data_IF_684102651817
#
_entry.id   IF_684102651817
#
_cell.length_a   1.000
_cell.length_b   1.000
_cell.length_c   1.000
_cell.angle_alpha   90.00
_cell.angle_beta   90.00
_cell.angle_gamma   90.00
#
_symmetry.space_group_name_H-M   'P 1'
#
loop_
_entity.id
_entity.type
_entity.pdbx_description
1 polymer ?
#
# COMPACT_ATOMS: atom_id res chain seq x y z
N UNK A 1 31.58 -2.92 -10.95
CA UNK A 1 30.75 -3.28 -10.45
C UNK A 1 29.37 -2.58 -10.08
N UNK A 2 30.01 -1.08 -9.56
CA UNK A 2 28.90 -0.40 -8.75
C UNK A 2 28.26 0.17 -10.42
N UNK A 3 28.53 0.45 -10.83
CA UNK A 3 28.54 1.23 -12.23
C UNK A 3 27.41 0.02 -12.93
N UNK A 4 27.45 -1.09 -13.12
CA UNK A 4 26.48 -2.37 -13.47
C UNK A 4 25.58 -2.36 -12.90
N UNK A 5 25.30 -2.37 -11.40
CA UNK A 5 24.46 -2.19 -10.38
C UNK A 5 23.07 -1.16 -10.88
N UNK A 6 23.65 0.11 -10.52
CA UNK A 6 23.49 1.59 -10.90
C UNK A 6 22.34 1.24 -12.66
N UNK A 7 22.91 0.39 -13.85
CA UNK A 7 22.52 0.23 -15.07
C UNK A 7 21.19 -0.66 -14.74
N UNK A 8 21.50 -1.62 -14.13
CA UNK A 8 20.33 -2.52 -14.10
C UNK A 8 19.32 -2.06 -13.42
N UNK A 9 19.04 -1.48 -12.33
CA UNK A 9 18.17 -0.43 -11.35
C UNK A 9 17.45 0.15 -12.06
N UNK A 10 18.57 1.35 -13.46
CA UNK A 10 17.82 2.10 -14.17
C UNK A 10 17.03 1.37 -14.99
N UNK A 11 17.63 0.10 -15.77
CA UNK A 11 16.95 -0.60 -16.95
C UNK A 11 15.85 -1.85 -16.25
N UNK A 12 16.01 -1.90 -14.85
CA UNK A 12 14.40 -2.64 -14.51
C UNK A 12 12.99 -1.96 -14.36
N UNK A 13 12.21 -2.66 -14.22
CA UNK A 13 10.91 -2.40 -13.84
C UNK A 13 10.32 -1.31 -12.71
N UNK A 14 9.38 0.25 -12.41
CA UNK A 14 9.54 0.66 -12.02
C UNK A 14 9.59 -0.23 -10.31
N UNK A 15 8.37 -1.00 -10.34
CA UNK A 15 8.49 -2.19 -9.08
C UNK A 15 10.43 -2.62 -8.46
N UNK A 16 10.81 -2.82 -9.33
CA UNK A 16 12.14 -3.32 -8.77
C UNK A 16 12.80 -1.97 -8.31
N UNK A 17 12.62 -1.04 -9.11
CA UNK A 17 13.29 0.05 -8.91
C UNK A 17 13.36 1.05 -7.30
N UNK A 18 11.71 0.94 -7.19
CA UNK A 18 11.29 1.25 -6.04
C UNK A 18 11.61 0.33 -5.06
N UNK A 19 11.49 -0.97 -4.84
CA UNK A 19 11.77 -2.15 -3.90
C UNK A 19 13.51 -1.47 -3.66
N UNK A 20 14.35 -1.83 -4.68
CA UNK A 20 15.69 -1.61 -4.32
C UNK A 20 15.92 0.02 -3.93
N UNK A 21 14.80 1.37 -3.72
CA UNK A 21 15.02 2.10 -2.87
C UNK A 21 14.25 2.32 -1.38
N UNK A 22 13.61 1.25 -1.34
CA UNK A 22 12.96 0.95 -0.10
C UNK A 22 13.64 0.47 1.25
N UNK A 23 14.40 -0.65 0.00
CA UNK A 23 15.23 -1.32 0.32
C UNK A 23 16.72 -1.00 1.41
N UNK A 24 16.56 -0.12 0.11
CA UNK A 24 18.03 0.82 0.75
C UNK A 24 17.78 1.81 1.49
N UNK A 25 17.03 2.40 1.75
CA UNK A 25 16.48 3.28 3.11
C UNK A 25 16.35 2.26 4.11
N UNK A 26 15.70 1.75 4.15
CA UNK A 26 15.69 0.47 5.66
C UNK A 26 16.92 0.23 5.56
N UNK A 27 17.61 -0.76 4.94
CA UNK A 27 18.68 -1.37 5.63
C UNK A 27 20.31 -0.16 6.21
N UNK A 28 19.81 1.24 5.01
CA UNK A 28 20.82 2.43 5.21
C UNK A 28 20.65 2.59 6.47
N UNK A 29 19.60 2.98 7.34
CA UNK A 29 18.59 3.20 8.29
C UNK A 29 19.42 2.33 9.33
N UNK A 30 18.67 0.68 9.36
CA UNK A 30 19.74 -0.17 10.12
C UNK A 30 20.93 -0.58 10.04
N UNK A 31 21.84 0.11 9.35
CA UNK A 31 22.90 0.25 9.70
C UNK A 31 23.62 1.44 10.69
N UNK A 32 22.46 2.69 10.52
CA UNK A 32 23.15 3.67 11.78
C UNK A 32 22.54 2.76 13.27
N UNK A 33 21.26 2.24 12.58
CA UNK A 33 21.00 1.62 14.42
C UNK A 33 20.98 0.91 15.11
N UNK A 34 21.88 0.21 14.27
CA UNK A 34 22.39 -1.19 14.90
C UNK A 34 23.98 -0.78 15.48
N UNK A 35 24.31 0.41 14.89
CA UNK A 35 25.71 1.27 14.93
C UNK A 35 25.75 1.72 16.69
N UNK A 36 24.27 2.43 16.72
CA UNK A 36 24.15 3.30 17.54
C UNK A 36 23.32 2.11 18.96
N UNK A 37 22.98 1.39 18.92
CA UNK A 37 21.98 -0.03 19.33
C UNK A 37 20.28 0.55 19.85
N UNK A 38 19.78 1.62 18.75
CA UNK A 38 18.92 2.31 19.45
C UNK A 38 17.88 2.06 18.14
N UNK A 39 16.57 1.93 18.01
CA UNK A 39 15.67 1.48 17.86
C UNK A 39 15.28 3.02 16.81
N UNK A 40 15.11 4.01 17.73
CA UNK A 40 14.92 5.50 17.21
C UNK A 40 14.69 5.68 15.60
N UNK A 41 15.26 5.19 14.83
CA UNK A 41 15.23 5.38 13.65
C UNK A 41 14.30 4.52 12.56
N UNK A 42 13.66 3.59 13.59
CA UNK A 42 12.77 2.34 12.69
C UNK A 42 11.10 3.35 12.24
N UNK A 43 10.64 3.78 13.06
CA UNK A 43 9.11 4.56 12.89
C UNK A 43 9.76 6.15 11.63
N UNK A 44 11.09 6.05 11.37
CA UNK A 44 10.90 7.16 9.85
C UNK A 44 10.97 6.63 8.91
N UNK A 45 12.11 5.17 8.78
CA UNK A 45 12.19 4.49 7.60
C UNK A 45 10.59 4.22 6.63
N UNK A 46 9.50 4.08 7.34
CA UNK A 46 8.36 3.98 6.76
C UNK A 46 8.24 5.18 5.95
N UNK A 47 8.29 6.26 6.76
CA UNK A 47 8.10 7.63 6.56
C UNK A 47 8.81 8.16 4.94
N UNK A 48 10.07 8.26 5.25
CA UNK A 48 11.18 8.18 3.89
C UNK A 48 10.55 7.09 2.90
N UNK A 49 10.65 6.39 3.06
CA UNK A 49 9.96 5.24 2.04
C UNK A 49 9.33 5.32 1.40
N UNK A 50 7.66 5.49 1.80
CA UNK A 50 6.45 6.26 1.60
C UNK A 50 6.98 7.46 0.62
N UNK A 51 7.93 8.48 1.46
CA UNK A 51 7.89 9.55 0.76
C UNK A 51 8.67 9.68 -0.60
N UNK A 52 9.74 9.16 -0.76
CA UNK A 52 10.44 8.59 -1.81
C UNK A 52 9.42 8.09 -2.88
N UNK A 53 8.44 7.14 -2.51
CA UNK A 53 7.67 6.51 -3.76
C UNK A 53 6.94 7.11 -4.50
N UNK A 54 6.15 8.48 -3.56
CA UNK A 54 5.24 9.04 -4.26
C UNK A 54 5.56 10.98 -4.50
N UNK A 55 5.78 11.69 -5.58
CA UNK A 55 5.82 13.01 -5.64
C UNK A 55 4.79 13.75 -5.24
N UNK A 56 4.75 13.88 -3.71
CA UNK A 56 3.24 14.80 -2.99
C UNK A 56 3.66 14.16 -1.52
N UNK A 57 3.73 12.94 -1.05
CA UNK A 57 3.30 12.37 0.80
C UNK A 57 4.38 13.21 1.46
N UNK A 58 3.83 14.56 1.32
CA UNK A 58 4.20 15.43 3.15
C UNK A 58 3.57 14.94 4.19
N UNK A 59 2.22 14.42 3.78
CA UNK A 59 1.84 13.61 5.46
C UNK A 59 2.59 12.89 5.71
N UNK A 60 2.43 11.68 4.74
CA UNK A 60 3.61 10.61 5.38
C UNK A 60 5.44 10.84 5.98
N UNK A 61 5.95 12.16 5.47
CA UNK A 61 7.49 12.51 5.72
C UNK A 61 6.69 13.57 7.15
N UNK A 62 5.53 14.22 7.37
CA UNK A 62 5.19 14.68 8.61
C UNK A 62 4.82 13.35 9.72
N UNK A 63 4.08 12.68 9.33
CA UNK A 63 3.59 11.58 10.28
C UNK A 63 4.98 10.46 11.05
N UNK A 64 5.62 10.42 9.84
CA UNK A 64 7.54 9.65 10.57
C UNK A 64 8.22 10.43 10.85
N UNK A 65 8.07 11.77 11.32
CA UNK A 65 8.50 12.82 11.60
C UNK A 65 8.01 12.99 13.28
N UNK A 66 6.74 12.89 13.14
CA UNK A 66 5.74 13.14 14.34
C UNK A 66 6.16 11.90 15.20
N UNK A 67 6.31 10.56 14.85
CA UNK A 67 6.34 9.73 15.47
C UNK A 67 8.12 9.27 16.12
N UNK A 68 8.92 9.71 15.26
CA UNK A 68 10.04 9.83 15.42
C UNK A 68 10.52 10.67 16.82
N UNK A 69 10.24 12.30 16.63
CA UNK A 69 10.05 13.13 17.84
C UNK A 69 9.55 12.24 19.14
N UNK A 70 8.21 11.43 18.98
CA UNK A 70 7.73 10.95 20.02
C UNK A 70 8.26 10.16 20.95
N UNK A 71 8.98 8.98 20.07
CA UNK A 71 9.85 8.34 20.51
C UNK A 71 11.43 8.76 21.05
N UNK A 72 11.69 10.32 20.55
CA UNK A 72 12.93 10.65 21.38
C UNK A 72 13.01 10.90 22.98
N UNK A 73 11.15 11.63 23.13
CA UNK A 73 10.28 12.06 24.02
C UNK A 73 10.05 10.83 25.04
N UNK A 74 9.57 9.79 24.56
CA UNK A 74 8.94 8.76 25.12
C UNK A 74 10.28 7.44 26.10
N UNK A 75 11.06 8.08 25.81
CA UNK A 75 12.62 7.85 25.77
C UNK A 75 13.13 5.64 25.30
N UNK A 76 12.07 5.23 24.55
CA UNK A 76 12.02 4.10 23.77
C UNK A 76 10.94 3.64 23.50
N UNK A 77 10.60 2.22 22.40
CA UNK A 77 9.53 1.45 22.91
C UNK A 77 10.33 -0.16 23.32
N UNK A 78 9.13 -0.85 24.10
CA UNK A 78 9.17 -1.41 25.18
C UNK A 78 9.79 -2.49 24.31
N UNK A 79 8.80 -2.82 22.81
CA UNK A 79 8.84 -3.73 21.42
C UNK A 79 10.62 -4.36 21.52
N UNK A 80 11.01 -3.23 21.24
CA UNK A 80 12.71 -3.05 20.46
C UNK A 80 13.48 -3.55 21.93
N UNK A 81 13.13 -3.81 23.13
CA UNK A 81 13.54 -3.94 23.91
C UNK A 81 14.70 -4.84 23.82
N UNK A 82 14.35 -5.99 23.57
CA UNK A 82 15.40 -7.55 23.17
C UNK A 82 15.76 -7.52 21.95
N UNK A 83 15.25 -6.20 20.75
CA UNK A 83 15.73 -6.85 19.61
C UNK A 83 17.17 -5.69 19.31
N UNK A 84 17.51 -4.87 20.28
CA UNK A 84 18.28 -3.65 20.09
C UNK A 84 19.74 -4.34 20.76
N UNK A 85 19.72 -5.15 21.16
CA UNK A 85 20.98 -5.62 21.43
C UNK A 85 22.03 -7.01 20.93
N UNK A 86 20.77 -7.35 20.06
CA UNK A 86 21.20 -8.07 18.85
C UNK A 86 20.38 -7.73 17.19
N UNK A 87 22.24 -7.28 16.61
CA UNK A 87 22.13 -6.54 15.45
C UNK A 87 20.76 -7.48 14.47
N UNK A 88 20.79 -8.75 14.77
CA UNK A 88 20.52 -9.76 13.61
C UNK A 88 19.24 -9.85 14.05
N UNK A 89 18.65 -9.81 15.21
CA UNK A 89 17.26 -9.61 15.78
C UNK A 89 16.76 -8.50 14.93
N UNK A 90 17.29 -7.11 15.33
CA UNK A 90 16.75 -5.90 14.61
C UNK A 90 16.84 -6.20 12.92
N UNK A 91 17.65 -6.69 12.54
CA UNK A 91 17.94 -7.06 10.87
C UNK A 91 16.74 -7.59 10.60
N UNK A 92 16.08 -8.34 11.02
CA UNK A 92 14.65 -9.20 10.95
C UNK A 92 13.49 -8.24 11.01
N UNK A 93 13.80 -7.25 12.31
CA UNK A 93 12.62 -6.31 12.00
C UNK A 93 13.15 -5.55 10.91
N UNK A 94 13.91 -5.08 10.63
CA UNK A 94 13.72 -3.57 9.73
C UNK A 94 13.63 -4.64 7.70
N UNK A 95 13.93 -5.83 8.11
CA UNK A 95 13.78 -6.56 6.98
C UNK A 95 12.40 -7.15 6.20
N UNK A 96 11.41 -7.37 6.92
CA UNK A 96 9.89 -7.16 7.65
C UNK A 96 9.19 -6.52 7.31
N UNK A 97 10.08 -5.23 7.52
CA UNK A 97 8.86 -3.66 7.68
C UNK A 97 9.29 -3.43 6.24
N UNK A 98 10.20 -3.61 5.38
CA UNK A 98 10.44 -3.58 4.07
C UNK A 98 9.81 -4.59 2.86
N UNK A 99 9.86 -5.99 3.48
CA UNK A 99 8.35 -6.56 3.00
C UNK A 99 6.85 -6.46 2.37
N UNK A 100 6.87 -5.71 4.21
CA UNK A 100 5.57 -5.26 4.44
C UNK A 100 4.92 -3.64 3.36
N UNK A 101 5.88 -2.92 3.38
CA UNK A 101 6.17 -2.08 3.00
C UNK A 101 6.00 -2.14 0.80
N UNK A 102 6.40 -3.50 0.90
CA UNK A 102 6.12 -3.37 -1.08
C UNK A 102 5.49 -4.04 -1.00
N UNK A 103 4.92 -4.81 0.05
CA UNK A 103 3.61 -5.60 0.08
C UNK A 103 2.16 -4.51 -0.16
N UNK A 104 2.59 -3.60 0.89
CA UNK A 104 1.34 -2.69 0.82
C UNK A 104 1.31 -1.54 -0.35
N UNK A 105 2.35 -1.47 -0.76
CA UNK A 105 2.88 -0.21 -2.01
C UNK A 105 2.31 -1.46 -3.41
N UNK A 106 2.43 -2.79 -3.39
CA UNK A 106 2.31 -3.59 -4.78
C UNK A 106 1.32 -3.33 -5.80
N UNK A 107 -0.02 -3.41 -4.93
CA UNK A 107 -1.06 -2.93 -5.40
C UNK A 107 -1.34 -1.63 -6.37
N UNK A 108 -0.89 -0.54 -5.71
CA UNK A 108 -0.73 0.62 -6.19
C UNK A 108 0.40 1.07 -7.09
N UNK A 109 1.61 0.12 -7.42
CA UNK A 109 2.61 0.22 -8.20
C UNK A 109 2.34 -0.51 -9.28
N UNK A 110 1.38 -1.70 -9.14
CA UNK A 110 0.77 -2.64 -10.33
C UNK A 110 -0.13 -1.53 -11.08
N UNK A 111 -0.89 -0.85 -10.55
CA UNK A 111 -1.88 0.17 -11.31
C UNK A 111 -0.87 1.32 -11.59
N UNK A 112 0.06 1.89 -11.21
CA UNK A 112 1.25 2.88 -11.86
C UNK A 112 2.26 2.53 -12.97
N UNK A 113 2.52 1.28 -12.80
CA UNK A 113 3.49 0.27 -14.24
C UNK A 113 2.11 0.45 -15.10
N UNK A 114 0.94 -0.47 -15.02
CA UNK A 114 -0.25 -0.62 -15.85
C UNK A 114 -0.46 0.94 -16.72
N UNK A 115 -0.45 1.78 -15.65
CA UNK A 115 -0.29 3.24 -16.47
C UNK A 115 1.01 3.75 -17.11
N UNK A 116 1.66 3.72 -16.97
CA UNK A 116 3.23 3.85 -17.45
C UNK A 116 3.58 3.20 -18.84
N UNK A 117 2.81 2.35 -18.98
CA UNK A 117 2.73 1.47 -20.58
C UNK A 117 1.87 2.48 -21.72
N UNK A 118 0.61 3.15 -21.03
CA UNK A 118 -0.14 3.81 -21.83
C UNK A 118 0.17 5.47 -21.10
N UNK A 119 1.19 6.34 -21.66
CA UNK A 119 1.22 7.40 -21.07
C UNK A 119 -0.15 8.17 -21.58
N UNK A 120 -0.83 8.20 -20.27
CA UNK A 120 -2.00 9.27 -20.33
C UNK A 120 -1.79 10.58 -21.07
N UNK A 121 -2.48 10.76 -22.02
CA UNK A 121 -2.67 11.67 -23.61
C UNK A 121 -3.00 13.10 -22.22
N UNK A 122 -2.31 14.30 -22.99
CA UNK A 122 -2.80 15.28 -21.99
C UNK A 122 -4.26 15.43 -21.78
N UNK A 123 -4.95 14.61 -22.88
CA UNK A 123 -6.55 14.65 -22.85
C UNK A 123 -6.96 13.42 -21.61
N UNK A 124 -6.14 12.53 -20.95
CA UNK A 124 -7.05 11.77 -19.96
C UNK A 124 -6.70 12.85 -18.64
N UNK A 125 -5.76 13.18 -18.45
CA UNK A 125 -5.78 14.72 -17.48
C UNK A 125 -6.76 15.50 -17.56
N UNK A 126 -7.53 15.89 -18.65
CA UNK A 126 -8.21 17.07 -19.11
C UNK A 126 -9.13 16.26 -19.12
N UNK A 127 -9.49 15.04 -18.90
CA UNK A 127 -11.01 14.30 -18.41
C UNK A 127 -11.42 13.78 -20.25
N UNK A 128 -10.99 13.93 -21.63
CA UNK A 128 -11.12 13.86 -23.29
C UNK A 128 -10.69 12.18 -23.46
N UNK A 129 -10.96 11.14 -22.47
CA UNK A 129 -10.83 9.79 -23.38
C UNK A 129 -12.44 9.50 -23.12
N UNK A 130 -12.28 9.40 -24.42
CA UNK A 130 -13.74 9.07 -24.92
C UNK A 130 -14.77 8.22 -24.54
N UNK A 131 -15.64 8.05 -22.99
CA UNK A 131 -16.45 7.56 -22.62
C UNK A 131 -16.22 6.24 -22.36
N UNK A 132 -14.99 5.29 -22.25
CA UNK A 132 -15.20 3.64 -22.34
C UNK A 132 -14.63 3.82 -20.78
N UNK A 133 -15.51 2.41 -20.19
CA UNK A 133 -15.33 1.86 -18.93
C UNK A 133 -13.61 1.05 -19.03
N UNK A 134 -12.94 1.19 -17.92
CA UNK A 134 -11.85 0.01 -17.47
C UNK A 134 -12.29 -1.10 -17.31
N UNK A 135 -11.67 -2.08 -18.48
CA UNK A 135 -11.83 -3.67 -17.88
C UNK A 135 -10.41 -4.75 -18.02
N UNK A 136 -9.59 -3.93 -18.08
CA UNK A 136 -8.38 -4.53 -18.05
C UNK A 136 -7.08 -4.71 -16.93
N UNK A 137 -6.43 -5.44 -17.22
CA UNK A 137 -5.37 -5.73 -15.27
C UNK A 137 -6.19 -6.18 -13.92
N UNK A 138 -5.68 -4.86 -13.11
CA UNK A 138 -6.47 -5.31 -12.06
C UNK A 138 -7.50 -5.53 -11.61
N UNK A 139 -8.30 -4.87 -12.66
CA UNK A 139 -9.99 -4.65 -13.39
C UNK A 139 -10.78 -5.39 -13.85
N UNK A 140 -9.84 -6.73 -14.46
CA UNK A 140 -10.37 -7.88 -15.08
C UNK A 140 -10.36 -8.97 -14.33
N UNK A 141 -10.15 -8.87 -12.93
CA UNK A 141 -10.22 -9.61 -11.82
C UNK A 141 -11.28 -9.31 -11.38
N UNK A 142 -10.85 -7.86 -10.64
CA UNK A 142 -12.43 -7.52 -9.50
C UNK A 142 -12.88 -5.91 -10.00
N UNK A 143 -13.75 -5.87 -9.75
CA UNK A 143 -14.26 -4.43 -10.18
C UNK A 143 -13.68 -3.04 -9.23
N UNK A 144 -13.55 -3.68 -8.56
CA UNK A 144 -12.78 -2.62 -7.47
C UNK A 144 -11.80 -3.00 -6.97
N UNK A 145 -11.01 -3.30 -7.20
CA UNK A 145 -9.65 -3.44 -6.86
C UNK A 145 -9.05 -3.02 -5.69
N UNK A 146 -8.87 -1.17 -5.80
CA UNK A 146 -8.77 -0.35 -4.85
C UNK A 146 -9.67 -0.47 -3.91
N UNK A 147 -10.92 -0.53 -3.75
CA UNK A 147 -11.51 -0.68 -2.61
C UNK A 147 -10.81 -2.34 -1.64
N UNK A 148 -10.73 -3.63 -2.74
CA UNK A 148 -10.34 -4.57 -2.04
C UNK A 148 -9.08 -4.43 -1.63
N UNK A 149 -8.16 -3.91 -2.07
CA UNK A 149 -6.81 -3.17 -1.53
C UNK A 149 -7.18 -3.09 -0.57
N UNK A 150 -7.88 -1.72 0.00
CA UNK A 150 -7.98 -1.13 1.14
C UNK A 150 -8.60 -1.63 2.33
N UNK A 151 -9.73 -2.61 2.29
CA UNK A 151 -10.02 -3.33 2.97
C UNK A 151 -8.84 -4.20 3.42
N UNK A 152 -7.95 -5.30 2.70
CA UNK A 152 -7.11 -5.74 3.06
C UNK A 152 -6.37 -5.24 3.90
N UNK A 153 -6.11 -4.14 3.65
CA UNK A 153 -5.10 -2.73 4.25
C UNK A 153 -4.82 -3.29 6.01
N UNK A 154 -6.69 -2.51 5.45
CA UNK A 154 -7.12 -2.36 6.99
C UNK A 154 -7.13 -3.33 8.22
N UNK A 155 -7.74 -5.01 7.34
CA UNK A 155 -7.82 -5.53 8.15
C UNK A 155 -6.12 -6.64 7.90
N UNK A 156 -5.42 -6.45 7.60
CA UNK A 156 -3.58 -6.42 7.85
C UNK A 156 -3.21 -5.41 9.12
N UNK A 157 -3.58 -4.37 9.22
CA UNK A 157 -3.27 -3.59 10.44
C UNK A 157 -3.99 -3.54 11.26
N UNK A 158 -5.35 -4.42 11.57
CA UNK A 158 -5.53 -5.06 12.82
C UNK A 158 -4.85 -6.51 13.07
N UNK A 159 -4.81 -7.17 12.22
CA UNK A 159 -3.92 -8.63 12.49
C UNK A 159 -2.81 -8.38 13.17
N UNK A 160 -1.97 -7.56 12.41
CA UNK A 160 -0.23 -6.97 13.05
C UNK A 160 -0.58 -6.17 14.20
N UNK A 161 -1.33 -5.76 14.38
CA UNK A 161 -1.44 -4.68 15.75
C UNK A 161 -1.78 -5.57 16.71
N UNK A 162 -3.08 -6.79 16.60
CA UNK A 162 -3.68 -7.84 16.93
C UNK A 162 -2.84 -8.61 17.81
N UNK A 163 -1.68 -9.19 17.50
CA UNK A 163 -0.95 -10.33 18.03
C UNK A 163 -0.22 -10.00 19.49
N UNK A 164 -0.13 -8.86 19.67
CA UNK A 164 0.46 -8.59 21.28
C UNK A 164 -0.84 -8.16 22.07
N UNK A 165 -1.99 -8.45 21.98
CA UNK A 165 -3.43 -8.26 22.49
C UNK A 165 -3.96 -9.18 23.26
N UNK A 166 -4.66 -8.64 24.12
CA UNK A 166 -5.33 -9.39 25.28
C UNK A 166 -6.27 -9.17 25.30
N UNK A 167 -7.82 -9.90 25.49
CA UNK A 167 -9.06 -9.81 26.06
C UNK A 167 -9.80 -9.00 25.22
N UNK A 168 -10.39 -7.83 25.42
CA UNK A 168 -11.29 -7.16 24.87
C UNK A 168 -10.82 -5.94 23.96
N UNK A 169 -9.62 -5.80 23.60
CA UNK A 169 -9.11 -4.91 22.42
C UNK A 169 -9.15 -5.80 21.36
N UNK A 170 -9.46 -7.16 21.13
CA UNK A 170 -10.19 -7.61 20.22
C UNK A 170 -11.10 -7.03 19.58
N UNK A 171 -11.69 -6.36 20.21
CA UNK A 171 -13.23 -5.77 19.83
C UNK A 171 -12.40 -5.10 18.74
N UNK A 172 -11.45 -4.44 18.70
CA UNK A 172 -11.41 -3.20 17.39
C UNK A 172 -11.09 -3.87 16.04
N UNK A 173 -11.15 -5.41 15.68
CA UNK A 173 -11.72 -5.47 14.97
C UNK A 173 -13.26 -5.08 14.17
N UNK A 174 -13.89 -4.69 15.24
CA UNK A 174 -15.11 -3.77 14.53
C UNK A 174 -14.71 -2.47 13.56
N UNK A 175 -13.36 -2.66 13.62
CA UNK A 175 -13.14 -1.35 12.85
C UNK A 175 -12.84 -1.44 11.81
N UNK A 176 -11.88 -2.42 11.48
CA UNK A 176 -11.60 -3.51 9.69
C UNK A 176 -13.19 -2.91 9.72
N UNK A 177 -14.40 -4.03 10.08
CA UNK A 177 -15.40 -4.63 9.82
C UNK A 177 -16.28 -3.14 9.54
N UNK A 178 -16.12 -2.18 10.63
CA UNK A 178 -16.95 -0.98 10.17
C UNK A 178 -16.66 -0.42 9.00
N UNK A 179 -15.42 -0.40 8.01
CA UNK A 179 -14.97 0.35 7.12
C UNK A 179 -15.19 -0.66 5.67
N UNK A 180 -15.09 -2.00 6.12
CA UNK A 180 -15.69 -3.06 5.02
C UNK A 180 -17.23 -2.61 4.80
N UNK A 181 -18.11 -2.70 5.93
CA UNK A 181 -19.33 -2.27 5.88
C UNK A 181 -19.76 -1.10 4.89
N UNK A 182 -18.65 0.33 5.35
CA UNK A 182 -18.83 1.74 4.92
C UNK A 182 -18.80 1.27 3.17
N UNK A 183 -17.30 1.04 3.01
CA UNK A 183 -16.93 0.93 1.47
C UNK A 183 -18.13 -0.66 0.77
N UNK A 184 -18.86 -1.18 1.06
CA UNK A 184 -19.69 -2.31 0.17
C UNK A 184 -20.80 -2.08 0.60
N UNK A 185 -21.43 -1.24 1.62
CA UNK A 185 -22.56 -1.05 1.11
C UNK A 185 -23.29 0.48 1.29
N UNK A 186 -22.68 1.42 2.00
CA UNK A 186 -22.90 2.53 1.93
C UNK A 186 -22.22 3.63 1.16
N UNK A 187 -20.68 3.73 0.67
CA UNK A 187 -19.61 4.66 0.58
C UNK A 187 -19.15 3.52 -0.78
N UNK A 188 -18.21 4.42 -1.82
CA UNK A 188 -17.43 3.90 -2.17
C UNK A 188 -18.14 3.02 -3.31
N UNK A 189 -18.09 1.28 -2.96
CA UNK A 189 -19.05 0.74 -4.54
C UNK A 189 -20.21 1.04 -4.88
N UNK A 190 -21.09 1.16 -3.75
CA UNK A 190 -22.33 0.96 -4.44
C UNK A 190 -22.86 2.53 -4.89
N UNK A 191 -22.22 3.67 -5.06
CA UNK A 191 -22.71 4.73 -5.76
C UNK A 191 -22.03 4.67 -7.18
N UNK A 192 -20.28 4.07 -7.48
CA UNK A 192 -19.79 3.90 -8.33
C UNK A 192 -20.18 3.00 -9.76
N UNK A 193 -20.99 2.18 -8.79
CA UNK A 193 -21.55 0.74 -9.93
C UNK A 193 -22.92 1.61 -10.60
N UNK A 194 -23.61 2.54 -9.38
CA UNK A 194 -24.58 3.20 -9.94
C UNK A 194 -24.37 4.27 -11.10
N UNK A 195 -23.39 5.07 -11.03
CA UNK A 195 -22.76 5.84 -12.00
C UNK A 195 -22.51 5.00 -13.41
N UNK A 196 -21.52 4.19 -12.84
CA UNK A 196 -20.95 3.30 -13.79
C UNK A 196 -22.48 2.14 -15.12
N UNK A 197 -23.17 1.93 -13.93
CA UNK A 197 -24.78 1.34 -15.09
C UNK A 197 -25.19 2.59 -15.45
N UNK A 198 -25.66 3.64 -15.41
CA UNK A 198 -25.95 4.77 -15.59
C UNK A 198 -25.01 5.57 -17.07
N UNK A 199 -24.06 5.31 -16.72
CA UNK A 199 -23.29 5.81 -18.17
C UNK A 199 -23.00 4.82 -19.01
N UNK A 200 -22.69 3.36 -18.70
CA UNK A 200 -22.64 2.27 -19.46
C UNK A 200 -23.81 1.39 -20.01
N UNK A 201 -24.53 1.62 -18.71
CA UNK A 201 -25.57 0.46 -18.64
C UNK A 201 -26.09 -0.29 -20.26
N UNK A 202 -26.19 0.49 -20.89
CA UNK A 202 -26.45 0.50 -22.36
C UNK A 202 -25.85 -0.49 -23.65
N UNK A 203 -24.47 -0.33 -23.02
CA UNK A 203 -23.01 -0.83 -23.86
C UNK A 203 -22.97 -2.68 -23.55
N UNK A 204 -23.60 -3.33 -24.39
CA UNK A 204 -23.23 -4.94 -24.41
C UNK A 204 -22.06 -5.38 -23.78
N UNK A 205 -21.10 -4.32 -23.79
CA UNK A 205 -19.49 -4.90 -23.32
C UNK A 205 -19.34 -4.87 -21.74
N UNK A 206 -20.02 -3.32 -21.40
CA UNK A 206 -20.27 -3.37 -20.06
C UNK A 206 -20.74 -4.40 -19.46
N UNK A 207 -22.24 -4.72 -19.91
CA UNK A 207 -22.92 -5.48 -19.80
C UNK A 207 -22.24 -6.97 -19.73
N UNK A 208 -21.99 -7.53 -20.06
CA UNK A 208 -21.24 -8.57 -20.20
C UNK A 208 -19.50 -8.51 -18.88
N UNK A 209 -18.79 -7.40 -18.98
CA UNK A 209 -18.04 -6.82 -18.08
C UNK A 209 -18.52 -7.32 -16.60
N UNK A 210 -19.18 -6.25 -16.28
CA UNK A 210 -20.68 -6.53 -14.97
C UNK A 210 -20.89 -7.80 -14.26
N UNK A 211 -21.60 -8.93 -15.91
CA UNK A 211 -21.73 -10.04 -15.56
C UNK A 211 -20.85 -11.38 -15.74
N UNK A 212 -19.61 -10.65 -15.70
CA UNK A 212 -18.30 -11.47 -15.80
C UNK A 212 -17.46 -11.52 -14.77
N UNK A 213 -17.13 -10.33 -14.22
CA UNK A 213 -15.97 -9.60 -13.12
C UNK A 213 -16.75 -9.46 -12.08
N UNK A 214 -15.91 -10.46 -11.00
CA UNK A 214 -16.74 -10.00 -9.61
C UNK A 214 -16.53 -8.57 -8.77
N UNK A 215 -16.95 -8.21 -8.31
CA UNK A 215 -17.59 -6.91 -8.03
C UNK A 215 -16.45 -6.45 -6.83
N UNK A 216 -15.79 -7.07 -5.99
CA UNK A 216 -14.96 -6.89 -4.90
C UNK A 216 -13.89 -7.88 -4.72
N UNK A 217 -14.36 -8.57 -3.74
CA UNK A 217 -13.40 -9.77 -3.49
C UNK A 217 -13.06 -10.83 -4.91
N UNK A 218 -11.94 -11.41 -5.83
CA UNK A 218 -11.73 -12.15 -6.83
C UNK A 218 -12.21 -13.28 -6.12
N UNK A 219 -13.08 -13.99 -7.38
CA UNK A 219 -13.90 -16.24 -6.97
C UNK A 219 -14.50 -16.06 -5.53
N UNK A 220 -14.82 -14.67 -5.29
CA UNK A 220 -16.41 -15.08 -4.52
C UNK A 220 -17.28 -14.15 -5.52
N UNK A 221 -18.41 -15.17 -5.89
CA UNK A 221 -19.64 -15.18 -7.08
C UNK A 221 -20.33 -13.78 -6.05
N UNK A 222 -21.16 -13.43 -7.50
CA UNK A 222 -22.32 -12.22 -7.49
C UNK A 222 -23.38 -11.96 -6.42
N UNK A 223 -23.22 -11.36 -5.64
CA UNK A 223 -25.04 -10.39 -5.61
C UNK A 223 -24.63 -8.96 -5.43
#
# INVERSE_FOLDING_TARGET
MWSSVVAFIKGSSSVVQLACVDFGIQWGLWTVSAALHTEKFYDLAVGAAVAAAEHGARLAARLGLFLFVRVLKEGGDRRFNRARDSPATLFAFWTMQGVWVIVTLLPTLVMMDSETRRQPSTQHYVGWDHGRFIDTGLWSISRHPNYFGEILLWFGLYVSASVGWSGRRHLLVLCPLFNYLLISRLSGVPPLEKAAAKRWGSDPRYRRYASTVPELVPFIGFT
#
